data_IF_467510454401
#
_entry.id   IF_467510454401
#
_cell.length_a   1.000
_cell.length_b   1.000
_cell.length_c   1.000
_cell.angle_alpha   90.00
_cell.angle_beta   90.00
_cell.angle_gamma   90.00
#
_symmetry.space_group_name_H-M   'P 1'
#
loop_
_entity.id
_entity.type
_entity.pdbx_description
1 polymer ?
#
# COMPACT_ATOMS: atom_id res chain seq x y z
N UNK A 1 -13.61 1.80 0.21
CA UNK A 1 -12.75 2.05 -0.83
C UNK A 1 -13.22 3.30 -1.31
N UNK A 2 -13.03 4.81 -1.23
CA UNK A 2 -13.27 6.32 -1.77
C UNK A 2 -12.52 6.86 -2.83
N UNK A 3 -11.43 6.60 -2.75
CA UNK A 3 -10.60 7.68 -3.84
C UNK A 3 -9.40 6.85 -4.05
N UNK A 4 -7.82 7.05 -4.38
CA UNK A 4 -6.72 6.91 -4.42
C UNK A 4 -6.06 7.16 -3.52
N UNK A 5 -5.88 8.15 -2.96
CA UNK A 5 -5.60 8.21 -1.55
C UNK A 5 -5.54 6.99 -0.56
N UNK A 6 -6.66 6.45 -0.43
CA UNK A 6 -7.12 5.95 0.98
C UNK A 6 -6.80 4.66 0.10
N UNK A 7 -5.89 4.21 -1.09
CA UNK A 7 -5.89 2.57 -1.33
C UNK A 7 -4.43 3.23 -1.07
N UNK A 8 -3.48 4.20 -1.65
CA UNK A 8 -1.96 4.29 -1.10
C UNK A 8 -2.11 4.47 0.71
N UNK A 9 -2.71 4.81 1.33
CA UNK A 9 -2.57 4.94 2.62
C UNK A 9 -3.07 3.28 3.44
N UNK A 10 -3.72 2.71 2.70
CA UNK A 10 -4.04 1.56 3.55
C UNK A 10 -3.04 0.69 2.86
N UNK A 11 -1.90 0.25 1.75
CA UNK A 11 -1.46 0.23 1.23
C UNK A 11 0.13 0.01 2.08
N UNK A 12 0.16 1.45 2.11
CA UNK A 12 1.77 1.76 3.03
C UNK A 12 1.75 1.49 4.00
N UNK A 13 0.43 1.57 5.09
CA UNK A 13 0.31 1.52 6.31
C UNK A 13 0.51 -0.19 6.45
N UNK A 14 0.01 -1.30 5.67
CA UNK A 14 0.12 -2.34 5.38
C UNK A 14 2.20 -2.78 5.20
N UNK A 15 2.93 -1.76 4.77
CA UNK A 15 3.86 -2.24 4.59
C UNK A 15 4.62 -1.88 5.74
N UNK A 16 4.43 -0.53 6.20
CA UNK A 16 4.74 -0.37 7.65
C UNK A 16 4.65 -1.54 8.59
N UNK A 17 3.14 -2.17 8.61
CA UNK A 17 3.02 -2.73 9.46
C UNK A 17 3.69 -4.25 9.04
N UNK A 18 4.44 -4.40 8.12
CA UNK A 18 5.22 -5.92 7.93
C UNK A 18 6.44 -5.55 8.59
N UNK A 19 6.88 -4.72 8.37
CA UNK A 19 8.23 -4.19 9.26
C UNK A 19 9.29 -4.01 7.94
N UNK A 20 8.83 -3.30 7.29
CA UNK A 20 9.82 -2.73 5.72
C UNK A 20 10.73 -1.61 6.65
N UNK A 21 11.80 -1.74 6.25
CA UNK A 21 12.73 -0.85 5.93
C UNK A 21 12.73 0.72 5.02
N UNK A 22 12.03 -0.14 3.99
CA UNK A 22 12.48 0.80 2.44
C UNK A 22 10.90 0.76 2.20
N UNK A 23 10.38 1.33 1.75
CA UNK A 23 8.77 1.66 1.14
C UNK A 23 8.95 2.34 -0.34
N UNK A 24 8.90 2.14 -1.73
CA UNK A 24 8.68 2.67 -3.02
C UNK A 24 7.34 2.65 -3.20
N UNK A 25 6.72 3.72 -3.69
CA UNK A 25 5.34 4.25 -4.12
C UNK A 25 5.10 4.61 -5.19
N UNK A 26 4.69 3.96 -6.11
CA UNK A 26 4.17 4.97 -7.49
C UNK A 26 3.04 4.31 -8.07
N UNK A 27 2.65 5.59 -8.81
CA UNK A 27 1.40 6.31 -9.08
C UNK A 27 1.45 6.96 -10.59
N UNK A 28 0.14 6.34 -11.52
CA UNK A 28 -0.37 6.74 -12.50
C UNK A 28 -1.19 7.75 -12.07
N UNK A 29 -1.36 8.88 -13.65
CA UNK A 29 -2.69 8.79 -13.54
C UNK A 29 -3.43 9.38 -12.17
N UNK A 30 -2.59 10.46 -10.55
CA UNK A 30 -3.03 10.47 -9.75
C UNK A 30 -3.58 9.07 -8.88
N UNK A 31 -3.42 8.24 -9.29
CA UNK A 31 -3.61 6.55 -9.06
C UNK A 31 -5.04 6.31 -9.95
N UNK A 32 -5.21 6.68 -10.66
CA UNK A 32 -6.62 6.22 -11.58
C UNK A 32 -6.34 4.70 -12.62
N UNK A 33 -5.09 4.56 -13.11
CA UNK A 33 -4.67 3.81 -13.69
C UNK A 33 -3.52 2.82 -13.18
N UNK A 34 -2.69 3.29 -12.54
CA UNK A 34 -2.67 2.35 -11.45
C UNK A 34 -1.55 3.19 -9.85
N UNK A 35 -1.84 2.51 -9.08
CA UNK A 35 -0.80 2.39 -8.15
C UNK A 35 -0.25 1.51 -7.36
N UNK A 36 0.94 1.70 -7.31
CA UNK A 36 2.09 0.77 -6.75
C UNK A 36 2.89 0.76 -5.99
N UNK A 37 2.87 -0.43 -4.53
CA UNK A 37 3.80 0.06 -3.17
C UNK A 37 4.15 -1.21 -3.18
N UNK A 38 6.03 -1.08 -3.07
CA UNK A 38 7.01 -1.69 -3.18
C UNK A 38 7.46 -2.16 -1.86
N UNK A 39 7.88 -2.87 -1.02
CA UNK A 39 8.16 -3.18 0.45
C UNK A 39 9.08 -4.35 0.49
N UNK A 40 10.40 -4.25 1.23
CA UNK A 40 11.15 -5.15 2.17
C UNK A 40 10.78 -5.66 3.04
N UNK A 41 9.08 -5.50 3.57
CA UNK A 41 8.97 -5.83 4.86
C UNK A 41 8.98 -7.67 4.69
N UNK A 42 8.63 -8.46 5.88
CA UNK A 42 8.73 -9.75 6.44
C UNK A 42 8.01 -10.63 5.01
N UNK A 43 6.89 -9.96 4.07
CA UNK A 43 6.31 -10.73 2.86
C UNK A 43 5.35 -11.60 2.96
N UNK A 44 4.54 -12.61 2.36
CA UNK A 44 3.64 -13.19 2.93
C UNK A 44 3.86 -14.40 2.44
N UNK A 45 4.00 -15.99 2.69
CA UNK A 45 3.39 -16.92 2.64
C UNK A 45 2.27 -17.28 1.43
N UNK A 46 2.49 -17.99 0.52
CA UNK A 46 1.60 -18.53 -0.63
C UNK A 46 0.04 -18.86 -0.01
N UNK A 47 -0.41 -19.02 1.38
CA UNK A 47 -1.92 -18.98 1.85
C UNK A 47 -2.05 -17.70 2.80
N UNK A 48 -0.71 -16.82 3.34
CA UNK A 48 -1.20 -15.60 3.38
C UNK A 48 -1.74 -14.60 2.73
N UNK A 49 -1.03 -14.47 1.38
CA UNK A 49 -0.95 -13.62 0.50
C UNK A 49 -2.52 -13.98 0.17
N UNK A 50 -3.44 -15.49 -0.14
CA UNK A 50 -4.88 -15.73 -0.77
C UNK A 50 -5.75 -15.22 0.81
N UNK A 51 -4.99 -15.51 1.76
CA UNK A 51 -6.07 -15.34 2.92
C UNK A 51 -6.38 -13.78 3.32
N UNK A 52 -5.19 -12.98 3.11
CA UNK A 52 -5.11 -11.47 2.70
C UNK A 52 -6.11 -10.64 2.18
N UNK A 53 -6.82 -11.38 1.21
CA UNK A 53 -7.88 -10.84 0.20
C UNK A 53 -9.14 -11.20 0.71
N UNK A 54 -9.15 -12.28 1.92
CA UNK A 54 -10.66 -12.62 2.01
C UNK A 54 -11.41 -11.98 3.19
N UNK A 55 -12.63 -11.45 3.57
CA UNK A 55 -12.96 -10.57 4.06
C UNK A 55 -12.92 -11.35 5.77
N UNK A 56 -12.89 -10.58 6.85
CA UNK A 56 -12.62 -10.73 8.06
C UNK A 56 -11.55 -11.85 8.15
N UNK A 57 -10.18 -11.93 7.12
CA UNK A 57 -9.16 -12.23 7.42
C UNK A 57 -8.13 -11.51 8.04
N UNK A 58 -8.01 -11.10 9.44
CA UNK A 58 -6.98 -10.47 10.16
C UNK A 58 -5.77 -11.41 10.49
N UNK A 59 -4.76 -11.25 10.69
CA UNK A 59 -3.53 -12.22 11.11
C UNK A 59 -3.77 -11.35 12.71
N UNK A 60 -3.84 -9.97 12.75
CA UNK A 60 -4.03 -9.10 13.87
C UNK A 60 -4.43 -8.74 15.02
N UNK A 61 -5.53 -9.83 14.95
CA UNK A 61 -6.65 -10.17 16.16
C UNK A 61 -6.93 -11.46 16.44
N UNK A 62 -6.72 -11.86 17.42
CA UNK A 62 -6.42 -13.38 17.51
C UNK A 62 -7.79 -13.48 18.76
N UNK A 63 -7.55 -12.59 19.57
CA UNK A 63 -8.36 -12.88 21.33
C UNK A 63 -8.81 -10.88 21.21
N UNK A 64 -10.18 -11.40 21.87
CA UNK A 64 -10.78 -9.52 22.23
C UNK A 64 -9.68 -8.82 22.47
N UNK A 65 -8.55 -9.33 23.59
CA UNK A 65 -7.53 -8.87 24.20
C UNK A 65 -6.49 -7.78 23.70
N UNK A 66 -6.64 -8.58 22.54
CA UNK A 66 -5.32 -7.77 21.22
C UNK A 66 -6.38 -6.41 20.67
N UNK A 67 -7.36 -6.19 20.95
CA UNK A 67 -7.84 -4.90 20.53
C UNK A 67 -7.67 -3.69 21.55
N UNK A 68 -7.02 -4.05 22.37
CA UNK A 68 -6.38 -3.22 24.12
C UNK A 68 -5.00 -2.99 23.08
N UNK A 69 -4.40 -3.72 23.09
CA UNK A 69 -3.01 -3.66 22.44
C UNK A 69 -2.59 -3.42 21.02
N UNK A 70 -3.45 -2.84 20.39
CA UNK A 70 -3.27 -2.37 18.64
C UNK A 70 -2.15 -1.38 18.65
N UNK A 71 -0.89 -2.15 18.40
CA UNK A 71 -0.11 -1.16 17.84
C UNK A 71 0.07 -0.90 16.07
N UNK A 72 -1.07 -1.51 15.53
CA UNK A 72 -0.92 -1.83 13.92
C UNK A 72 -1.78 -0.49 13.60
N UNK A 73 -1.55 -0.53 12.21
CA UNK A 73 -2.68 0.64 11.98
C UNK A 73 -3.82 0.21 11.43
N UNK A 74 -3.79 -0.82 10.99
CA UNK A 74 -5.10 -1.59 10.29
C UNK A 74 -5.40 -3.00 10.96
N UNK A 75 -6.22 -2.90 11.82
CA UNK A 75 -6.93 -3.99 12.36
C UNK A 75 -8.43 -4.66 11.74
N UNK A 76 -9.22 -3.99 10.99
CA UNK A 76 -10.28 -4.82 10.49
C UNK A 76 -10.54 -5.88 8.92
N UNK A 77 -8.95 -6.11 8.84
CA UNK A 77 -8.78 -6.96 7.78
C UNK A 77 -9.87 -7.37 6.42
N UNK A 78 -10.18 -5.73 6.27
CA UNK A 78 -11.11 -5.83 4.86
C UNK A 78 -10.22 -4.71 4.02
N UNK A 79 -9.15 -4.13 4.18
CA UNK A 79 -8.88 -3.35 3.05
C UNK A 79 -8.74 -3.73 1.78
N UNK A 80 -7.72 -5.03 2.22
CA UNK A 80 -7.66 -5.46 0.38
C UNK A 80 -8.60 -6.23 -0.15
N UNK A 81 -9.61 -6.62 0.69
CA UNK A 81 -10.58 -7.02 0.07
C UNK A 81 -11.57 -5.91 -0.78
N UNK A 82 -11.31 -4.88 -0.35
CA UNK A 82 -12.47 -3.80 -0.68
C UNK A 82 -11.81 -2.73 -1.60
N UNK A 83 -9.92 -3.33 -1.46
CA UNK A 83 -9.48 -2.82 -2.85
C UNK A 83 -9.74 -3.79 -4.21
N UNK A 84 -9.38 -4.34 -4.11
CA UNK A 84 -9.76 -5.78 -5.05
C UNK A 84 -11.08 -5.91 -5.23
N UNK A 85 -12.16 -5.06 -4.95
CA UNK A 85 -13.50 -5.37 -5.26
C UNK A 85 -14.11 -4.46 -6.16
N UNK A 86 -12.95 -3.16 -6.21
CA UNK A 86 -12.61 -2.32 -7.43
C UNK A 86 -12.07 -2.10 -8.37
N UNK A 87 -10.96 -2.68 -8.07
CA UNK A 87 -10.08 -2.41 -8.91
C UNK A 87 -9.36 -3.86 -9.31
N UNK A 88 -8.22 -4.55 -10.73
CA UNK A 88 -7.60 -5.10 -10.66
C UNK A 88 -6.15 -4.88 -9.79
N UNK A 89 -6.08 -6.16 -8.77
CA UNK A 89 -4.97 -6.21 -8.06
C UNK A 89 -4.09 -7.41 -8.31
N UNK A 90 -2.67 -7.28 -8.26
CA UNK A 90 -1.77 -8.38 -8.66
C UNK A 90 -0.66 -8.12 -7.11
N UNK A 91 -0.63 -8.95 -6.69
CA UNK A 91 0.42 -9.34 -5.36
C UNK A 91 1.39 -10.15 -5.75
N UNK A 92 2.80 -9.55 -5.70
CA UNK A 92 3.76 -10.59 -5.90
C UNK A 92 4.59 -10.46 -4.41
N UNK A 93 4.96 -11.39 -3.45
CA UNK A 93 5.18 -11.67 -2.20
C UNK A 93 6.13 -12.63 -1.78
N UNK A 94 7.37 -12.50 -1.12
CA UNK A 94 8.11 -13.71 -0.89
C UNK A 94 8.70 -13.67 1.01
N UNK A 95 8.50 -14.67 1.47
CA UNK A 95 9.44 -14.86 2.45
C UNK A 95 10.54 -14.73 2.42
N UNK A 96 11.36 -14.71 3.73
CA UNK A 96 12.90 -14.86 3.57
C UNK A 96 13.56 -16.32 3.79
N UNK A 97 12.45 -17.00 4.59
CA UNK A 97 12.55 -19.06 4.40
C UNK A 97 12.08 -19.45 3.19
N UNK A 98 11.43 -18.63 2.02
CA UNK A 98 11.12 -19.01 1.23
C UNK A 98 11.80 -19.03 -0.15
N UNK A 99 12.48 -20.29 -1.44
CA UNK A 99 12.97 -20.32 -2.13
C UNK A 99 12.49 -19.24 -3.46
N UNK A 100 11.00 -19.50 -3.57
CA UNK A 100 10.49 -18.78 -4.82
C UNK A 100 9.07 -17.91 -4.11
N UNK A 101 9.41 -16.57 -4.81
CA UNK A 101 7.84 -15.94 -4.40
C UNK A 101 6.53 -16.63 -4.56
N UNK A 102 5.42 -16.23 -4.36
CA UNK A 102 4.26 -16.29 -4.40
C UNK A 102 3.60 -15.04 -5.89
N UNK A 103 3.12 -15.02 -6.58
CA UNK A 103 2.20 -14.23 -7.52
C UNK A 103 0.72 -14.91 -7.75
N UNK A 104 -0.31 -13.61 -6.89
CA UNK A 104 -1.81 -13.55 -6.75
C UNK A 104 -2.15 -12.62 -7.55
N UNK A 105 -3.14 -12.91 -8.56
CA UNK A 105 -3.79 -12.07 -9.25
C UNK A 105 -5.60 -11.91 -8.90
N UNK A 106 -6.00 -10.59 -8.73
CA UNK A 106 -7.92 -10.63 -8.20
C UNK A 106 -8.28 -9.42 -9.06
N UNK A 107 -9.52 -9.52 -9.57
CA UNK A 107 -9.67 -8.46 -10.26
C UNK A 107 -11.73 -8.67 -10.00
N UNK A 108 -12.29 -7.26 -8.96
CA UNK A 108 -13.59 -7.42 -8.70
C UNK A 108 -13.91 -8.02 -8.11
N UNK A 109 -13.03 -8.47 -6.99
CA UNK A 109 -13.14 -9.45 -5.65
C UNK A 109 -13.05 -10.95 -6.82
N UNK A 110 -12.52 -11.03 -7.74
CA UNK A 110 -13.26 -12.62 -8.54
C UNK A 110 -11.33 -12.72 -8.82
N UNK A 111 -10.80 -13.65 -7.80
CA UNK A 111 -9.54 -14.64 -7.97
C UNK A 111 -9.56 -15.03 -9.24
N UNK A 112 -8.10 -14.90 -9.59
CA UNK A 112 -8.10 -15.13 -11.30
C UNK A 112 -6.86 -16.42 -11.47
N UNK A 113 -6.33 -16.25 -10.32
CA UNK A 113 -4.90 -16.95 -10.59
C UNK A 113 -3.82 -17.11 -9.26
N UNK A 114 -3.27 -18.13 -9.35
CA UNK A 114 -1.58 -17.97 -8.05
C UNK A 114 -0.96 -18.64 -8.78
N UNK A 115 0.56 -18.10 -9.06
CA UNK A 115 1.48 -18.72 -9.49
C UNK A 115 2.66 -18.51 -9.01
N UNK A 116 3.66 -19.57 -8.63
CA UNK A 116 5.21 -19.08 -8.15
C UNK A 116 5.72 -18.29 -9.27
N UNK A 117 6.35 -17.06 -8.57
CA UNK A 117 7.31 -16.30 -9.57
C UNK A 117 8.46 -16.18 -8.78
N UNK A 118 9.48 -15.12 -9.28
CA UNK A 118 10.83 -14.70 -8.71
C UNK A 118 10.34 -13.09 -8.71
N UNK A 119 10.37 -12.63 -7.11
CA UNK A 119 10.63 -11.49 -6.35
C UNK A 119 11.79 -11.45 -5.28
N UNK A 120 12.03 -10.36 -5.14
CA UNK A 120 12.67 -9.73 -3.37
C UNK A 120 11.87 -9.90 -2.72
N UNK A 121 12.12 -10.59 -1.33
CA UNK A 121 11.29 -10.63 -0.11
C UNK A 121 10.79 -9.45 0.16
N UNK A 122 9.96 -9.09 0.95
CA UNK A 122 8.90 -8.17 1.06
C UNK A 122 7.69 -8.07 0.03
N UNK A 123 6.62 -7.59 -0.30
CA UNK A 123 5.47 -7.72 -1.08
C UNK A 123 5.66 -6.65 -2.03
N UNK A 124 5.19 -6.80 -3.21
CA UNK A 124 4.83 -5.76 -4.51
C UNK A 124 3.07 -6.18 -4.47
N UNK A 125 2.60 -4.65 -4.28
CA UNK A 125 0.96 -4.49 -4.61
C UNK A 125 1.38 -3.82 -5.64
N UNK A 126 0.32 -4.43 -6.78
CA UNK A 126 0.12 -3.37 -8.30
C UNK A 126 -1.11 -3.40 -8.21
N UNK A 127 -2.22 -2.44 -8.20
CA UNK A 127 -3.68 -1.89 -8.12
C UNK A 127 -3.79 -0.97 -9.59
N UNK A 128 -4.44 -1.83 -10.66
CA UNK A 128 -4.53 -0.90 -11.36
C UNK A 128 -5.84 -0.85 -12.10
N UNK A 129 -6.36 0.13 -12.83
CA UNK A 129 -7.78 0.48 -13.20
C UNK A 129 -8.74 0.67 -12.52
N UNK A 130 -8.55 1.50 -10.99
CA UNK A 130 -9.39 1.48 -9.75
C UNK A 130 -10.93 2.52 -10.49
N UNK A 131 -11.48 2.00 -9.83
CA UNK A 131 -13.08 1.87 -10.02
C UNK A 131 -13.02 1.62 -11.42
N UNK A 132 -12.71 0.66 -11.98
CA UNK A 132 -13.28 -0.38 -13.62
C UNK A 132 -14.55 -0.65 -13.34
N UNK A 133 -15.08 -1.03 -12.70
CA UNK A 133 -16.19 -2.09 -12.40
C UNK A 133 -17.30 -1.03 -12.00
N UNK A 134 -16.68 0.36 -11.34
CA UNK A 134 -18.43 1.17 -11.17
C UNK A 134 -18.15 2.49 -11.41
N UNK A 135 -17.99 2.30 -12.56
CA UNK A 135 -18.24 3.75 -13.62
C UNK A 135 -18.83 5.24 -13.08
N UNK A 136 -19.62 4.71 -12.06
CA UNK A 136 -20.00 6.07 -11.16
C UNK A 136 -19.28 6.98 -10.45
N UNK A 137 -18.39 5.83 -9.75
CA UNK A 137 -17.19 5.97 -8.73
C UNK A 137 -16.56 6.85 -9.31
N UNK A 138 -15.90 6.18 -10.57
CA UNK A 138 -14.88 6.67 -11.23
C UNK A 138 -15.31 8.01 -11.78
N UNK A 139 -16.46 7.97 -12.15
CA UNK A 139 -17.00 9.72 -12.39
C UNK A 139 -16.70 10.95 -11.48
N UNK A 140 -16.73 10.63 -9.90
CA UNK A 140 -16.73 11.70 -8.85
C UNK A 140 -15.50 11.54 -8.87
N UNK A 141 -14.45 10.88 -9.32
CA UNK A 141 -13.32 11.40 -8.70
C UNK A 141 -13.26 12.82 -9.10
N UNK A 142 -11.91 13.47 -8.85
CA UNK A 142 -11.89 15.32 -9.14
C UNK A 142 -10.56 15.06 -10.07
N UNK A 143 -10.43 16.10 -10.24
CA UNK A 143 -9.11 16.38 -11.04
C UNK A 143 -7.89 15.92 -10.62
N UNK A 144 -6.91 15.46 -11.66
CA UNK A 144 -5.78 14.57 -11.22
C UNK A 144 -4.89 15.24 -10.09
N UNK A 145 -5.02 16.52 -10.50
CA UNK A 145 -4.11 17.37 -9.32
C UNK A 145 -4.90 17.12 -8.21
N UNK A 146 -5.75 17.67 -8.05
CA UNK A 146 -6.60 17.44 -6.43
C UNK A 146 -6.48 16.34 -6.12
N UNK A 147 -6.59 14.50 -6.84
CA UNK A 147 -6.28 13.44 -6.32
C UNK A 147 -4.91 13.19 -6.02
N UNK A 148 -4.15 14.01 -6.69
CA UNK A 148 -2.85 13.76 -6.58
C UNK A 148 -1.99 14.40 -5.26
N UNK A 149 -2.95 15.58 -4.77
CA UNK A 149 -2.56 16.15 -3.51
C UNK A 149 -3.15 15.39 -2.22
N UNK A 150 -4.37 14.80 -2.32
CA UNK A 150 -4.75 13.57 -1.88
C UNK A 150 -3.87 13.04 -1.05
N UNK A 151 -3.74 11.95 -1.94
CA UNK A 151 -2.24 11.02 -2.34
C UNK A 151 -1.19 11.70 -1.54
N UNK A 152 -0.69 13.31 -1.38
CA UNK A 152 0.28 13.79 -1.00
C UNK A 152 0.25 13.89 0.43
N UNK A 153 -0.72 14.52 0.49
CA UNK A 153 -1.29 14.29 2.30
C UNK A 153 -1.13 13.37 2.97
N UNK A 154 -1.76 12.36 2.13
CA UNK A 154 -1.85 11.00 2.91
C UNK A 154 -0.33 10.53 3.54
N UNK A 155 0.17 10.30 2.09
CA UNK A 155 1.55 9.75 2.29
C UNK A 155 2.70 10.91 3.27
N UNK A 156 2.52 12.26 3.22
CA UNK A 156 3.29 12.67 4.12
C UNK A 156 2.65 12.59 5.83
N UNK A 157 1.03 12.15 6.09
CA UNK A 157 0.82 12.04 7.44
C UNK A 157 1.83 10.86 7.88
N UNK A 158 1.81 9.67 6.90
CA UNK A 158 2.35 8.41 7.27
C UNK A 158 4.02 8.64 7.57
N UNK A 159 4.83 9.18 6.70
CA UNK A 159 6.27 8.94 6.52
C UNK A 159 6.90 9.90 7.55
N UNK A 160 6.16 10.90 7.97
CA UNK A 160 6.35 11.66 9.30
C UNK A 160 6.08 10.71 10.68
N UNK A 161 5.33 10.13 10.94
CA UNK A 161 5.20 9.33 11.84
C UNK A 161 6.73 8.27 11.88
N UNK A 162 6.86 8.17 10.84
CA UNK A 162 7.59 6.49 10.55
C UNK A 162 9.31 7.04 10.58
N UNK A 163 9.84 8.22 10.97
CA UNK A 163 10.96 8.77 10.55
C UNK A 163 12.27 7.63 10.45
N UNK A 164 11.87 6.95 10.45
CA UNK A 164 13.01 5.46 10.72
C UNK A 164 13.06 4.43 9.67
N UNK A 165 11.94 4.55 8.34
CA UNK A 165 11.88 4.16 7.46
C UNK A 165 12.23 4.82 5.76
N UNK A 166 12.77 4.13 5.27
CA UNK A 166 13.00 5.05 3.82
C UNK A 166 11.58 5.00 2.75
N UNK A 167 11.29 6.53 2.48
CA UNK A 167 10.16 5.81 1.25
C UNK A 167 10.51 6.56 0.42
N UNK A 168 10.26 6.66 -0.95
CA UNK A 168 10.02 6.69 -1.86
C UNK A 168 8.98 7.11 -2.65
N UNK A 169 8.63 8.53 -3.40
CA UNK A 169 6.78 8.33 -4.24
C UNK A 169 7.28 8.97 -5.82
N UNK A 170 6.74 8.23 -6.70
CA UNK A 170 6.39 8.91 -7.79
C UNK A 170 5.16 8.72 -8.11
N UNK A 171 5.14 9.76 -9.03
CA UNK A 171 3.99 10.16 -9.85
C UNK A 171 4.14 10.12 -11.30
N UNK A 172 3.98 9.61 -12.05
CA UNK A 172 4.07 10.01 -13.89
C UNK A 172 5.30 9.34 -14.16
N UNK A 173 6.47 8.86 -13.52
CA UNK A 173 7.42 8.44 -14.03
C UNK A 173 8.65 9.91 -13.16
N UNK A 174 8.00 10.84 -12.68
CA UNK A 174 8.71 11.99 -11.31
C UNK A 174 8.66 11.37 -10.28
N UNK A 175 9.79 11.44 -9.70
CA UNK A 175 9.78 11.71 -8.52
C UNK A 175 9.60 12.96 -7.38
N UNK A 176 8.70 12.92 -6.84
CA UNK A 176 8.37 13.64 -5.69
C UNK A 176 8.60 13.84 -4.34
N UNK A 177 8.70 12.80 -4.02
CA UNK A 177 9.82 12.20 -2.64
C UNK A 177 10.68 11.12 -2.54
N UNK A 178 11.94 11.33 -1.73
CA UNK A 178 12.96 10.34 -1.72
C UNK A 178 13.73 10.81 -0.01
N UNK A 179 12.88 9.97 1.11
CA UNK A 179 13.18 10.29 2.32
C UNK A 179 13.87 9.42 2.68
N UNK A 180 15.34 9.81 3.24
CA UNK A 180 16.04 8.67 3.31
C UNK A 180 15.78 8.39 4.72
N UNK A 181 15.67 6.76 5.51
CA UNK A 181 15.64 6.74 7.19
C UNK A 181 16.55 7.86 8.02
N UNK A 182 16.21 8.06 9.21
CA UNK A 182 16.21 8.82 9.86
C UNK A 182 15.61 9.52 11.28
N UNK A 183 15.86 10.72 11.51
CA UNK A 183 15.24 10.82 12.58
C UNK A 183 13.92 12.02 12.28
N UNK A 184 12.74 12.11 13.63
CA UNK A 184 11.83 13.12 12.64
C UNK A 184 12.32 14.49 12.40
N UNK A 185 13.38 14.81 13.24
CA UNK A 185 13.35 16.52 12.69
C UNK A 185 13.92 16.49 11.52
N UNK A 186 15.21 15.60 11.08
CA UNK A 186 15.51 15.52 10.10
C UNK A 186 14.21 15.26 8.15
N UNK A 187 13.28 14.07 8.84
CA UNK A 187 12.16 14.09 8.20
C UNK A 187 11.39 14.65 7.95
N UNK A 188 11.06 15.77 9.25
CA UNK A 188 10.19 17.26 8.90
C UNK A 188 10.78 18.08 7.77
N UNK A 189 11.99 18.18 7.88
CA UNK A 189 12.96 18.99 7.00
C UNK A 189 12.53 18.81 5.45
N UNK A 190 12.93 17.25 5.67
CA UNK A 190 12.75 16.44 4.41
C UNK A 190 11.77 16.95 3.22
N UNK A 191 10.34 16.94 4.14
CA UNK A 191 8.93 16.48 3.80
C UNK A 191 8.59 18.25 3.62
N UNK A 192 8.86 19.10 4.27
CA UNK A 192 8.45 20.48 4.17
C UNK A 192 9.74 21.03 3.66
N UNK A 193 10.68 20.98 4.28
CA UNK A 193 12.00 21.25 3.66
C UNK A 193 12.19 23.20 4.17
N UNK A 194 11.87 23.64 2.33
CA UNK A 194 12.13 25.06 2.33
C UNK A 194 10.58 26.08 2.51
N UNK A 195 9.71 25.39 3.21
CA UNK A 195 8.41 25.65 3.60
C UNK A 195 8.24 26.32 5.03
N UNK A 196 9.32 26.09 6.01
CA UNK A 196 9.24 26.60 7.45
C UNK A 196 10.40 27.14 7.73
N UNK A 197 10.62 28.06 6.62
CA UNK A 197 11.56 29.55 6.79
C UNK A 197 10.33 30.83 6.54
#
# INVERSE_FOLDING_TARGET
MERPASVVKELVENAVDSGAKKIDVAVVDAGRTSIQVIDDGKGMSETDARLAFERHATSKIRQAEDLFNLHTNGFRGEALASIAAVAQVVLKSRQESDEVGTQLSISGSRFEGQEACSCSVGSIFSVNNLFYNVPARRKFLKSNSTELNNILTAFERIVLVNPQIAFTLHSNNTELFNLKAGNLRQRIIDVFGKRIN
#
